data_IF_011201868449
#
_entry.id   IF_011201868449
#
_cell.length_a   1.000
_cell.length_b   1.000
_cell.length_c   1.000
_cell.angle_alpha   90.00
_cell.angle_beta   90.00
_cell.angle_gamma   90.00
#
_symmetry.space_group_name_H-M   'P 1'
#
loop_
_entity.id
_entity.type
_entity.pdbx_description
1 polymer ?
#
# COMPACT_ATOMS: atom_id res chain seq x y z
N UNK A 1 -10.75 11.23 -42.54
CA UNK A 1 -10.01 12.03 -42.42
C UNK A 1 -11.34 13.47 -41.85
N UNK A 2 -12.84 13.11 -42.57
CA UNK A 2 -13.71 14.36 -41.68
C UNK A 2 -14.47 13.63 -40.36
N UNK A 3 -14.15 12.09 -40.77
CA UNK A 3 -14.91 11.18 -39.16
C UNK A 3 -13.74 11.19 -38.22
N UNK A 4 -12.71 11.38 -38.43
CA UNK A 4 -11.52 11.25 -37.53
C UNK A 4 -11.00 12.51 -37.02
N UNK A 5 -11.47 14.06 -37.34
CA UNK A 5 -11.30 15.03 -37.11
C UNK A 5 -12.65 15.64 -36.02
N UNK A 6 -13.98 14.88 -36.81
CA UNK A 6 -15.15 14.76 -35.75
C UNK A 6 -15.09 14.10 -34.53
N UNK A 7 -14.29 13.18 -34.78
CA UNK A 7 -14.05 11.88 -33.36
C UNK A 7 -12.94 12.65 -32.15
N UNK A 8 -11.77 13.54 -32.64
CA UNK A 8 -10.90 14.14 -31.76
C UNK A 8 -11.45 15.99 -31.18
N UNK A 9 -12.75 16.55 -31.95
CA UNK A 9 -13.06 17.31 -31.17
C UNK A 9 -13.92 16.69 -29.79
N UNK A 10 -14.21 15.72 -30.48
CA UNK A 10 -15.34 14.93 -29.49
C UNK A 10 -14.25 14.91 -28.47
N UNK A 11 -13.71 13.89 -28.60
CA UNK A 11 -12.56 13.30 -27.25
C UNK A 11 -12.85 14.66 -26.50
N UNK A 12 -11.60 15.52 -26.66
CA UNK A 12 -11.38 16.77 -26.58
C UNK A 12 -12.43 17.38 -25.60
N UNK A 13 -13.48 17.30 -25.92
CA UNK A 13 -14.46 18.38 -25.57
C UNK A 13 -15.15 17.11 -24.14
N UNK A 14 -14.83 15.80 -24.16
CA UNK A 14 -15.12 15.06 -22.81
C UNK A 14 -13.80 14.97 -22.35
N UNK A 15 -12.34 15.02 -22.08
CA UNK A 15 -11.73 15.23 -21.64
C UNK A 15 -11.57 16.55 -21.07
N UNK A 16 -12.04 17.74 -21.49
CA UNK A 16 -12.06 19.05 -20.67
C UNK A 16 -13.27 18.90 -19.65
N UNK A 17 -14.96 18.55 -20.02
CA UNK A 17 -15.92 18.40 -19.46
C UNK A 17 -15.84 17.68 -18.61
N UNK A 18 -15.31 16.62 -18.47
CA UNK A 18 -15.57 15.16 -17.86
C UNK A 18 -14.54 14.82 -16.92
N UNK A 19 -12.87 14.52 -17.81
CA UNK A 19 -12.10 13.73 -17.25
C UNK A 19 -11.17 14.30 -16.45
N UNK A 20 -10.87 16.05 -16.84
CA UNK A 20 -10.63 16.54 -15.93
C UNK A 20 -11.03 16.85 -14.50
N UNK A 21 -12.03 17.34 -14.64
CA UNK A 21 -12.59 17.52 -13.13
C UNK A 21 -12.28 16.39 -12.50
N UNK A 22 -12.86 14.82 -13.28
CA UNK A 22 -13.19 13.79 -12.06
C UNK A 22 -11.30 13.42 -11.87
N UNK A 23 -10.48 13.66 -12.58
CA UNK A 23 -9.95 13.24 -12.02
C UNK A 23 -8.88 14.40 -11.06
N UNK A 24 -9.59 15.45 -10.75
CA UNK A 24 -9.10 16.76 -10.29
C UNK A 24 -9.80 16.20 -8.73
N UNK A 25 -10.86 16.14 -8.60
CA UNK A 25 -12.09 15.25 -7.72
C UNK A 25 -10.97 14.10 -7.46
N UNK A 26 -10.78 13.13 -7.91
CA UNK A 26 -9.95 12.53 -7.55
C UNK A 26 -8.69 12.08 -6.56
N UNK A 27 -7.84 13.00 -6.93
CA UNK A 27 -6.87 13.11 -6.44
C UNK A 27 -7.15 14.12 -5.21
N UNK A 28 -7.97 15.13 -5.16
CA UNK A 28 -8.11 15.95 -3.85
C UNK A 28 -9.04 14.71 -3.19
N UNK A 29 -9.81 13.87 -3.44
CA UNK A 29 -10.00 13.15 -2.46
C UNK A 29 -8.99 11.82 -1.99
N UNK A 30 -8.43 11.56 -2.33
CA UNK A 30 -7.15 10.69 -1.90
C UNK A 30 -6.46 11.60 -1.17
N UNK A 31 -6.18 12.72 -1.29
CA UNK A 31 -5.01 13.39 -0.57
C UNK A 31 -5.98 13.70 1.10
N UNK A 32 -7.01 14.36 0.69
CA UNK A 32 -8.07 14.24 1.91
C UNK A 32 -8.27 12.76 2.71
N UNK A 33 -8.61 11.39 2.30
CA UNK A 33 -8.00 10.67 2.49
C UNK A 33 -7.03 10.21 3.30
N UNK A 34 -5.57 10.61 2.94
CA UNK A 34 -4.27 10.04 3.34
C UNK A 34 -3.96 11.08 4.21
N UNK A 35 -4.51 12.51 4.22
CA UNK A 35 -4.39 13.44 5.26
C UNK A 35 -5.28 12.91 6.40
N UNK A 36 -6.86 12.58 6.71
CA UNK A 36 -7.54 12.36 8.07
C UNK A 36 -6.65 10.82 8.28
N UNK A 37 -6.30 10.13 7.70
CA UNK A 37 -5.96 8.29 7.91
C UNK A 37 -4.76 8.34 8.75
N UNK A 38 -3.54 9.28 7.75
CA UNK A 38 -2.16 9.69 8.20
C UNK A 38 -2.00 10.95 9.28
N UNK A 39 -3.09 11.46 9.83
CA UNK A 39 -2.55 13.15 10.45
C UNK A 39 -1.98 13.09 11.56
N UNK A 40 -2.57 11.91 12.52
CA UNK A 40 -1.53 10.96 13.98
C UNK A 40 0.04 11.18 13.66
N UNK A 41 0.13 11.00 12.13
CA UNK A 41 1.99 9.93 11.96
C UNK A 41 2.17 11.22 10.84
N UNK A 42 2.16 12.66 10.90
CA UNK A 42 2.77 13.49 9.98
C UNK A 42 3.86 13.57 10.18
N UNK A 43 4.63 13.57 11.40
CA UNK A 43 6.13 13.82 11.96
C UNK A 43 7.05 12.78 11.24
N UNK A 44 6.43 11.36 10.87
CA UNK A 44 7.13 10.26 10.57
C UNK A 44 7.20 10.63 8.91
N UNK A 45 8.87 11.09 8.68
CA UNK A 45 9.57 11.78 7.23
C UNK A 45 8.57 10.90 6.16
N UNK A 46 8.60 9.81 5.84
CA UNK A 46 7.97 8.73 5.21
C UNK A 46 5.99 9.07 4.83
N UNK A 47 5.43 9.59 6.10
CA UNK A 47 4.14 10.14 6.00
C UNK A 47 4.21 11.28 5.36
N UNK A 48 5.30 12.35 5.84
CA UNK A 48 5.53 13.52 5.49
C UNK A 48 5.38 13.43 3.37
N UNK A 49 6.68 12.71 3.41
CA UNK A 49 6.91 12.13 1.37
C UNK A 49 5.47 12.20 1.08
N UNK A 50 4.71 11.25 1.77
CA UNK A 50 3.76 10.31 1.52
C UNK A 50 2.19 11.56 0.96
N UNK A 51 1.99 12.71 1.99
CA UNK A 51 1.34 13.86 1.89
C UNK A 51 1.67 14.67 0.48
N UNK A 52 3.74 14.78 0.55
CA UNK A 52 3.66 15.78 -0.04
C UNK A 52 3.66 15.68 -1.84
N UNK A 53 4.04 14.29 -2.25
CA UNK A 53 3.56 13.37 -3.18
C UNK A 53 1.81 13.21 -3.74
N UNK A 54 0.88 13.68 -2.68
CA UNK A 54 -0.33 13.44 -2.60
C UNK A 54 -0.58 14.95 -3.21
N UNK A 55 -0.45 15.87 -2.23
CA UNK A 55 -0.41 17.15 -2.32
C UNK A 55 -0.04 17.32 -4.04
N UNK A 56 1.41 16.61 -4.08
CA UNK A 56 1.90 17.78 -5.47
C UNK A 56 0.74 17.18 -7.04
N UNK A 57 0.17 15.27 -6.63
CA UNK A 57 -0.49 15.04 -7.58
C UNK A 57 -1.70 15.91 -7.64
N UNK A 58 -2.28 16.41 -6.56
CA UNK A 58 -3.31 17.24 -7.28
C UNK A 58 -3.09 18.68 -7.70
N UNK A 59 -1.81 19.08 -7.01
CA UNK A 59 -1.64 20.30 -7.27
C UNK A 59 -0.78 20.94 -8.97
N UNK A 60 -0.49 20.00 -9.06
CA UNK A 60 0.14 19.98 -10.82
C UNK A 60 -1.43 19.88 -11.77
N UNK A 61 -2.58 19.50 -10.90
CA UNK A 61 -3.84 19.53 -11.49
C UNK A 61 -4.57 20.85 -11.46
N UNK A 62 -4.41 21.81 -11.15
CA UNK A 62 -4.75 23.06 -10.95
C UNK A 62 -4.55 23.64 -12.27
N UNK A 63 -3.22 23.86 -12.59
CA UNK A 63 -2.74 24.62 -13.64
C UNK A 63 -3.63 24.24 -14.88
N UNK A 64 -4.24 23.25 -14.77
CA UNK A 64 -5.43 23.28 -16.12
C UNK A 64 -6.36 23.98 -16.32
N UNK A 65 -6.64 25.15 -15.79
CA UNK A 65 -7.59 25.91 -15.89
C UNK A 65 -6.73 27.23 -16.87
N UNK A 66 -5.75 26.83 -17.46
CA UNK A 66 -4.72 27.80 -18.41
C UNK A 66 -4.73 26.86 -19.68
N UNK A 67 -4.84 28.15 -21.11
CA UNK A 67 -5.01 27.83 -21.72
C UNK A 67 -4.39 26.29 -22.74
N UNK A 68 -2.96 26.58 -22.26
CA UNK A 68 -1.75 25.87 -22.79
C UNK A 68 -1.74 24.25 -23.15
N UNK A 69 -2.14 23.27 -24.38
CA UNK A 69 -2.39 22.23 -23.84
C UNK A 69 -1.38 21.22 -23.94
N UNK A 70 0.10 21.92 -24.19
CA UNK A 70 1.19 21.20 -24.02
C UNK A 70 1.28 20.67 -22.26
N UNK A 71 1.55 22.17 -21.68
CA UNK A 71 2.00 21.75 -19.99
C UNK A 71 0.75 21.49 -19.64
N UNK A 72 -0.74 21.28 -19.94
CA UNK A 72 -1.64 20.70 -19.07
C UNK A 72 -1.13 18.88 -19.38
N UNK A 73 -0.80 18.68 -20.85
CA UNK A 73 -0.49 17.22 -20.89
C UNK A 73 0.52 16.59 -19.98
N UNK A 74 1.62 17.17 -19.51
CA UNK A 74 3.32 17.15 -19.02
C UNK A 74 2.60 16.97 -17.55
N UNK A 75 1.70 18.16 -17.34
CA UNK A 75 1.41 18.16 -15.79
C UNK A 75 0.12 16.80 -15.50
N UNK A 76 -0.55 16.12 -16.43
CA UNK A 76 -1.07 14.97 -15.94
C UNK A 76 -0.02 13.93 -15.62
N UNK A 77 0.52 13.79 -16.85
CA UNK A 77 1.71 12.37 -17.22
C UNK A 77 2.47 12.75 -15.24
N UNK A 78 2.66 14.15 -14.75
CA UNK A 78 3.14 13.98 -13.24
C UNK A 78 2.55 13.90 -12.39
N UNK A 79 1.13 14.10 -12.58
CA UNK A 79 -0.11 13.87 -11.55
C UNK A 79 -0.15 12.39 -11.46
N UNK A 80 0.32 11.34 -12.69
CA UNK A 80 -0.16 10.08 -12.91
C UNK A 80 1.10 9.32 -11.93
N UNK A 81 2.08 9.43 -12.84
CA UNK A 81 3.62 9.23 -12.00
C UNK A 81 3.15 9.00 -10.13
N UNK A 82 2.66 10.47 -9.29
CA UNK A 82 2.59 11.13 -8.45
C UNK A 82 1.53 10.22 -7.85
N UNK A 83 0.27 10.00 -8.77
CA UNK A 83 -0.50 8.82 -7.85
C UNK A 83 -0.02 7.31 -7.50
N UNK A 84 0.62 7.14 -8.44
CA UNK A 84 1.03 5.50 -8.32
C UNK A 84 2.11 5.35 -7.24
N UNK A 85 2.85 6.68 -7.65
CA UNK A 85 4.02 6.96 -6.42
C UNK A 85 3.34 6.77 -4.83
N UNK A 86 2.29 7.52 -4.62
CA UNK A 86 1.16 7.45 -3.58
C UNK A 86 0.82 6.46 -2.87
N UNK A 87 0.06 5.77 -3.88
CA UNK A 87 -0.19 4.27 -3.65
C UNK A 87 1.13 3.14 -3.42
N UNK A 88 1.91 3.38 -4.04
CA UNK A 88 3.48 2.54 -3.57
C UNK A 88 3.86 2.71 -2.37
N UNK A 89 3.71 4.20 -2.07
CA UNK A 89 4.33 5.01 -0.90
C UNK A 89 3.51 4.06 0.74
N UNK A 90 1.86 3.86 0.33
CA UNK A 90 0.75 3.66 1.23
C UNK A 90 1.38 2.41 1.26
N UNK A 91 1.60 1.05 0.85
CA UNK A 91 2.01 -0.12 0.94
C UNK A 91 3.09 -0.35 1.50
N UNK A 92 3.99 0.39 0.92
CA UNK A 92 5.12 0.45 1.84
C UNK A 92 5.55 0.47 3.31
N UNK A 93 4.94 1.84 3.87
CA UNK A 93 4.66 2.48 4.71
C UNK A 93 3.48 0.90 5.58
N UNK A 94 2.49 0.23 5.25
CA UNK A 94 1.89 -0.26 5.69
C UNK A 94 2.64 -1.78 6.30
N UNK A 95 3.47 -1.99 4.98
CA UNK A 95 4.49 -3.23 5.11
C UNK A 95 5.58 -3.36 6.03
N UNK A 96 6.02 -2.27 6.20
CA UNK A 96 6.82 -1.81 7.18
C UNK A 96 6.15 -2.20 8.73
N UNK A 97 5.12 -1.33 8.71
CA UNK A 97 4.35 -1.36 10.04
C UNK A 97 3.98 -2.93 10.85
N UNK A 98 4.10 -4.19 9.73
CA UNK A 98 3.49 -4.98 9.44
C UNK A 98 4.83 -5.80 10.10
N UNK A 99 5.72 -5.88 9.23
CA UNK A 99 6.93 -5.96 9.13
C UNK A 99 7.81 -6.32 10.95
N UNK A 100 7.84 -4.86 11.62
CA UNK A 100 7.91 -4.94 12.96
C UNK A 100 7.37 -5.47 13.46
N UNK A 101 6.02 -5.87 13.46
CA UNK A 101 5.36 -6.99 14.65
C UNK A 101 5.35 -8.50 14.20
N UNK A 102 5.39 -8.75 12.99
CA UNK A 102 5.38 -10.19 12.66
C UNK A 102 7.15 -10.44 12.43
N UNK A 103 8.17 -10.02 12.03
CA UNK A 103 9.89 -10.00 11.89
C UNK A 103 9.86 -11.42 11.30
N UNK A 104 9.28 -11.37 10.08
CA UNK A 104 9.34 -12.45 8.82
C UNK A 104 10.61 -12.09 7.62
N UNK A 105 11.33 -13.29 7.65
CA UNK A 105 12.50 -12.84 6.84
C UNK A 105 12.09 -12.87 5.02
N UNK A 106 11.18 -12.64 4.97
CA UNK A 106 10.55 -12.56 3.47
C UNK A 106 10.10 -11.35 3.40
N UNK A 107 9.57 -10.71 4.34
CA UNK A 107 8.86 -9.51 4.25
C UNK A 107 9.93 -8.41 4.39
N UNK A 108 10.92 -8.56 5.17
CA UNK A 108 12.43 -7.76 4.75
C UNK A 108 12.61 -7.64 3.15
N UNK A 109 12.88 -8.78 2.42
CA UNK A 109 13.16 -8.59 1.18
C UNK A 109 12.30 -7.55 0.55
N UNK A 110 11.16 -7.89 0.39
CA UNK A 110 10.38 -7.04 0.32
C UNK A 110 10.14 -6.03 0.11
N UNK A 111 10.49 -5.55 1.69
CA UNK A 111 10.44 -4.36 1.80
C UNK A 111 11.78 -3.58 1.28
N UNK A 112 12.90 -4.06 1.15
CA UNK A 112 14.23 -3.37 0.25
C UNK A 112 13.34 -3.32 -1.57
N UNK A 113 12.87 -4.30 -1.93
CA UNK A 113 12.28 -3.90 -3.16
C UNK A 113 11.32 -2.65 -3.00
N UNK A 114 10.63 -2.73 -2.40
CA UNK A 114 9.39 -1.56 -2.47
C UNK A 114 10.21 -0.43 -2.12
N UNK A 115 11.05 -0.39 -1.31
CA UNK A 115 12.26 1.43 -0.91
C UNK A 115 13.10 1.58 -2.37
N UNK A 116 13.09 0.46 -2.93
CA UNK A 116 14.08 1.03 -4.60
C UNK A 116 13.07 1.30 -5.25
N UNK A 117 11.92 0.70 -5.75
CA UNK A 117 10.67 1.10 -6.58
C UNK A 117 10.65 2.31 -5.64
N UNK A 118 10.11 3.02 -4.99
CA UNK A 118 9.61 4.47 -4.60
C UNK A 118 11.34 5.53 -4.77
N UNK A 119 12.61 4.88 -4.17
CA UNK A 119 13.56 5.75 -5.20
C UNK A 119 13.27 5.88 -6.58
N UNK A 120 13.23 4.43 -7.42
CA UNK A 120 13.13 4.91 -8.74
C UNK A 120 11.99 5.55 -9.46
N UNK A 121 11.14 5.46 -8.69
CA UNK A 121 9.41 6.65 -9.08
C UNK A 121 10.16 7.75 -8.57
N UNK A 122 10.65 8.46 -7.43
CA UNK A 122 10.71 9.43 -7.05
C UNK A 122 11.83 10.35 -8.06
N UNK A 123 12.78 9.14 -8.75
CA UNK A 123 13.68 9.81 -9.68
C UNK A 123 12.77 9.95 -10.74
N UNK A 124 12.26 9.14 -11.20
CA UNK A 124 10.90 9.65 -12.69
C UNK A 124 10.40 11.00 -12.55
N UNK A 125 9.62 11.14 -11.21
CA UNK A 125 9.49 12.50 -11.12
C UNK A 125 9.90 13.44 -11.27
N UNK A 126 11.84 13.45 -10.60
CA UNK A 126 12.21 14.54 -10.37
C UNK A 126 12.16 14.44 -11.94
N UNK A 127 12.82 13.72 -12.79
CA UNK A 127 12.94 13.90 -14.24
C UNK A 127 12.11 14.50 -14.98
N UNK A 128 10.64 14.12 -14.95
CA UNK A 128 9.31 15.07 -15.64
C UNK A 128 9.37 16.09 -15.16
N UNK A 129 9.87 16.85 -13.86
CA UNK A 129 9.97 17.77 -13.22
C UNK A 129 10.47 18.35 -14.28
N UNK A 130 11.98 18.46 -14.65
CA UNK A 130 13.26 18.94 -15.24
C UNK A 130 12.47 19.09 -16.52
N UNK A 131 12.28 17.90 -17.41
CA UNK A 131 11.67 17.89 -18.99
C UNK A 131 10.81 19.00 -19.04
N UNK A 132 9.83 19.17 -17.91
CA UNK A 132 8.77 20.73 -18.09
C UNK A 132 9.37 21.78 -18.13
N UNK A 133 10.74 22.14 -17.15
CA UNK A 133 11.72 23.24 -17.35
C UNK A 133 12.79 23.30 -18.44
N UNK A 134 13.16 22.03 -18.24
CA UNK A 134 14.65 22.54 -19.79
C UNK A 134 14.66 20.63 -20.10
N UNK A 135 14.14 21.12 -22.01
CA UNK A 135 13.69 20.37 -22.87
C UNK A 135 15.34 19.28 -22.92
N UNK A 136 16.04 19.21 -22.27
CA UNK A 136 17.01 18.70 -22.34
C UNK A 136 17.36 17.00 -22.84
N UNK A 137 15.90 15.98 -22.14
CA UNK A 137 16.52 14.73 -22.33
C UNK A 137 15.12 14.28 -23.56
N UNK A 138 16.03 13.35 -24.36
CA UNK A 138 14.68 12.72 -25.46
C UNK A 138 13.61 12.53 -24.99
N UNK A 139 11.85 12.97 -25.02
CA UNK A 139 10.99 12.47 -24.55
C UNK A 139 10.63 11.57 -24.65
N UNK A 140 11.20 10.30 -25.67
CA UNK A 140 11.01 9.01 -25.73
C UNK A 140 12.08 8.01 -24.67
N UNK A 141 13.05 8.70 -24.00
CA UNK A 141 13.75 7.89 -23.11
C UNK A 141 12.76 8.15 -21.65
N UNK A 142 12.38 9.80 -21.59
CA UNK A 142 11.59 10.05 -20.35
C UNK A 142 9.93 9.37 -20.43
N UNK A 143 9.32 9.07 -21.45
CA UNK A 143 8.10 8.24 -21.30
C UNK A 143 8.47 6.46 -21.42
N UNK A 144 9.70 5.92 -21.81
CA UNK A 144 10.11 4.70 -21.46
C UNK A 144 10.20 4.12 -20.15
N UNK A 145 10.92 5.32 -19.77
CA UNK A 145 11.37 4.90 -18.02
C UNK A 145 10.00 4.77 -17.20
N UNK A 146 9.35 6.16 -17.62
CA UNK A 146 8.04 6.75 -16.54
C UNK A 146 7.22 5.31 -16.66
N UNK A 147 7.17 4.84 -17.97
CA UNK A 147 6.08 2.93 -18.44
C UNK A 147 6.63 1.88 -18.13
N UNK A 148 8.05 1.77 -18.05
CA UNK A 148 8.36 0.97 -16.83
C UNK A 148 8.63 0.77 -15.38
N UNK A 149 8.80 2.16 -14.74
CA UNK A 149 8.53 2.22 -13.36
C UNK A 149 7.23 2.15 -13.06
N UNK A 150 6.44 2.45 -13.89
CA UNK A 150 5.12 2.24 -13.03
C UNK A 150 4.24 0.66 -13.13
N UNK A 151 4.86 -0.07 -14.21
CA UNK A 151 4.43 -1.32 -14.71
C UNK A 151 5.57 -1.82 -13.51
N UNK A 152 6.41 -1.54 -13.06
CA UNK A 152 7.27 -2.48 -12.23
C UNK A 152 6.59 -2.30 -10.68
N UNK A 153 5.95 -0.78 -10.77
CA UNK A 153 5.49 -0.81 -9.41
C UNK A 153 3.77 -1.53 -9.20
N UNK A 154 2.96 -1.03 -10.41
CA UNK A 154 1.90 -1.80 -10.57
C UNK A 154 2.01 -3.45 -10.12
N UNK A 155 3.58 -4.08 -10.92
CA UNK A 155 3.10 -5.20 -10.51
C UNK A 155 3.78 -5.86 -9.64
N UNK A 156 4.36 -5.29 -8.68
CA UNK A 156 4.77 -5.12 -7.04
C UNK A 156 3.94 -5.08 -6.36
N UNK A 157 2.90 -4.35 -6.36
CA UNK A 157 1.75 -4.38 -5.27
C UNK A 157 0.82 -5.17 -5.68
N UNK A 158 0.48 -5.75 -6.84
CA UNK A 158 -0.22 -6.64 -7.01
C UNK A 158 0.10 -7.67 -6.46
N UNK A 159 1.32 -8.43 -7.21
CA UNK A 159 2.29 -9.34 -6.24
C UNK A 159 2.23 -9.49 -4.88
N UNK A 160 2.78 -8.16 -4.08
CA UNK A 160 2.42 -7.91 -3.09
C UNK A 160 1.58 -8.26 -1.87
N UNK A 161 0.15 -7.58 -2.77
CA UNK A 161 -1.39 -7.66 -1.69
C UNK A 161 -1.78 -9.17 -1.70
N UNK A 162 -1.45 -9.97 -2.89
CA UNK A 162 -1.77 -11.47 -2.44
C UNK A 162 -0.34 -12.55 -1.90
N UNK A 163 0.97 -12.07 -2.13
CA UNK A 163 1.19 -12.78 -0.97
C UNK A 163 1.52 -12.75 0.06
N UNK A 164 1.11 -10.99 0.70
CA UNK A 164 0.41 -11.38 2.49
C UNK A 164 -0.70 -11.94 2.47
N UNK A 165 -1.78 -11.89 1.84
CA UNK A 165 -3.04 -12.48 1.93
C UNK A 165 -2.74 -14.33 1.86
N UNK A 166 -1.83 -14.38 1.12
CA UNK A 166 -1.74 -15.99 0.91
C UNK A 166 -0.67 -16.19 2.36
N UNK A 167 -0.33 -15.82 2.43
CA UNK A 167 0.52 -15.90 4.42
C UNK A 167 -0.30 -15.81 5.42
N UNK A 168 -1.47 -15.32 4.92
CA UNK A 168 -2.55 -15.30 6.20
C UNK A 168 -3.76 -16.04 6.43
N UNK A 169 -4.26 -16.30 4.90
CA UNK A 169 -5.53 -17.32 4.51
C UNK A 169 -4.92 -18.89 3.97
N UNK A 170 -3.45 -18.46 3.22
CA UNK A 170 -3.57 -20.00 2.22
C UNK A 170 -3.95 -19.66 0.60
N UNK A 171 -3.05 -19.89 0.25
CA UNK A 171 -3.15 -19.21 -1.39
C UNK A 171 -4.56 -19.88 -2.24
N UNK A 172 -4.83 -21.13 -2.21
CA UNK A 172 -6.15 -21.96 -2.49
C UNK A 172 -7.20 -20.90 -2.15
N UNK A 173 -7.45 -20.80 -0.85
CA UNK A 173 -8.48 -20.35 0.06
C UNK A 173 -8.59 -18.79 -0.73
N UNK A 174 -7.77 -18.15 -0.72
CA UNK A 174 -7.41 -16.83 -1.28
C UNK A 174 -8.01 -16.76 -2.74
N UNK A 175 -7.91 -17.27 -4.05
CA UNK A 175 -8.46 -17.37 -5.13
C UNK A 175 -9.69 -18.04 -5.50
N UNK A 176 -10.30 -18.42 -3.93
CA UNK A 176 -11.93 -19.23 -3.96
C UNK A 176 -12.72 -17.60 -3.54
N UNK A 177 -12.17 -17.03 -2.54
CA UNK A 177 -12.93 -16.36 -1.31
C UNK A 177 -12.71 -14.87 -1.92
N UNK A 178 -11.54 -14.60 -2.34
CA UNK A 178 -11.34 -12.82 -3.05
C UNK A 178 -11.58 -12.71 -4.44
N UNK A 179 -12.24 -13.47 -5.14
CA UNK A 179 -12.19 -12.91 -6.59
C UNK A 179 -12.84 -11.69 -7.08
N UNK A 180 -13.39 -11.10 -6.16
CA UNK A 180 -13.51 -9.90 -6.54
C UNK A 180 -12.46 -8.81 -6.26
N UNK A 181 -11.94 -9.03 -5.49
CA UNK A 181 -10.30 -8.26 -5.22
C UNK A 181 -9.30 -8.41 -6.09
N UNK A 182 -9.39 -9.55 -6.50
CA UNK A 182 -8.05 -10.01 -7.55
C UNK A 182 -8.76 -9.31 -9.02
N UNK A 183 -9.88 -9.54 -9.60
CA UNK A 183 -10.36 -8.46 -10.37
C UNK A 183 -10.37 -7.57 -10.94
N UNK A 184 -10.49 -6.45 -9.37
CA UNK A 184 -10.02 -5.19 -9.21
C UNK A 184 -8.71 -5.04 -9.52
N UNK A 185 -7.69 -5.96 -9.13
CA UNK A 185 -6.05 -5.97 -9.02
C UNK A 185 -5.68 -5.95 -10.44
N UNK A 186 -6.26 -7.06 -11.05
CA UNK A 186 -5.89 -7.00 -12.34
C UNK A 186 -6.39 -6.11 -13.53
N UNK A 187 -7.39 -5.45 -13.24
CA UNK A 187 -7.52 -4.35 -14.56
C UNK A 187 -7.21 -2.83 -13.78
N UNK A 188 -6.43 -2.90 -12.51
CA UNK A 188 -5.15 -2.11 -12.40
C UNK A 188 -3.98 -2.81 -13.16
N UNK A 189 -3.23 -3.47 -12.91
CA UNK A 189 -2.45 -4.20 -13.36
C UNK A 189 -2.32 -3.86 -15.10
N UNK A 190 -3.42 -4.36 -15.69
CA UNK A 190 -3.65 -4.27 -17.53
C UNK A 190 -4.28 -2.91 -18.01
N UNK A 191 -4.25 -1.95 -16.88
CA UNK A 191 -5.09 -0.56 -17.11
C UNK A 191 -4.75 -0.10 -18.22
N UNK A 192 -3.42 -0.10 -19.42
CA UNK A 192 -2.97 0.65 -20.43
C UNK A 192 -3.07 -0.67 -21.42
N UNK A 193 -3.26 -1.49 -21.60
CA UNK A 193 -3.61 -2.87 -22.52
C UNK A 193 -4.82 -2.48 -23.36
N UNK A 194 -6.08 -2.02 -22.96
CA UNK A 194 -7.07 -1.64 -23.56
C UNK A 194 -6.84 -0.06 -24.69
N UNK A 195 -6.38 0.72 -24.07
CA UNK A 195 -6.17 1.92 -24.62
C UNK A 195 -5.11 2.19 -25.83
N UNK A 196 -3.80 0.50 -25.56
CA UNK A 196 -3.39 0.56 -26.44
C UNK A 196 -3.76 -0.19 -27.82
N UNK A 197 -4.65 -1.46 -27.19
CA UNK A 197 -5.57 -1.06 -28.20
C UNK A 197 -6.52 -0.53 -28.86
N UNK A 198 -7.36 0.36 -28.49
CA UNK A 198 -8.12 1.56 -28.93
C UNK A 198 -7.32 2.50 -29.94
N UNK A 199 -5.73 3.11 -29.54
CA UNK A 199 -4.93 3.71 -29.94
C UNK A 199 -4.88 3.08 -31.52
N UNK A 200 -4.10 2.08 -31.77
CA UNK A 200 -4.19 1.17 -32.70
C UNK A 200 -5.39 0.71 -33.53
N UNK A 201 -6.60 0.92 -33.33
CA UNK A 201 -7.72 1.09 -33.91
C UNK A 201 -8.22 2.23 -34.37
N UNK A 202 -8.09 3.25 -33.84
CA UNK A 202 -8.56 4.81 -33.80
C UNK A 202 -7.48 5.65 -34.22
N UNK A 203 -6.47 5.36 -34.37
CA UNK A 203 -5.79 6.58 -34.08
C UNK A 203 -5.72 7.56 -33.37
N UNK A 204 -6.48 7.62 -31.96
CA UNK A 204 -6.92 8.51 -31.37
C UNK A 204 -6.27 8.44 -30.02
N UNK A 205 -5.55 10.05 -29.66
CA UNK A 205 -4.95 10.04 -28.38
C UNK A 205 -5.72 9.99 -27.05
N UNK A 206 -5.64 8.24 -26.57
CA UNK A 206 -6.82 8.12 -25.33
C UNK A 206 -6.11 8.55 -24.12
N UNK A 207 -5.07 9.31 -24.24
CA UNK A 207 -4.06 9.34 -22.84
C UNK A 207 -4.79 9.68 -21.71
N UNK A 208 -5.51 10.94 -21.69
CA UNK A 208 -6.48 11.55 -20.71
C UNK A 208 -7.81 10.29 -20.00
N UNK A 209 -8.03 9.67 -20.79
CA UNK A 209 -9.07 8.54 -20.61
C UNK A 209 -8.69 7.07 -19.73
N UNK A 210 -6.92 6.79 -20.24
CA UNK A 210 -6.16 6.38 -19.70
C UNK A 210 -5.82 6.34 -18.63
N UNK A 211 -5.64 7.34 -17.97
CA UNK A 211 -4.87 8.41 -16.72
C UNK A 211 -6.02 8.26 -15.68
N UNK A 212 -7.41 8.51 -16.53
CA UNK A 212 -8.51 8.58 -15.34
C UNK A 212 -8.89 7.03 -15.01
N UNK A 213 -8.83 6.17 -16.34
CA UNK A 213 -9.22 4.73 -15.95
C UNK A 213 -8.25 4.18 -15.06
N UNK A 214 -6.82 4.76 -14.54
CA UNK A 214 -6.08 3.90 -13.98
C UNK A 214 -6.23 4.58 -12.62
N UNK A 215 -6.51 6.38 -12.45
CA UNK A 215 -7.04 6.74 -10.79
C UNK A 215 -8.53 6.01 -10.53
N UNK A 216 -9.63 5.60 -11.25
CA UNK A 216 -10.49 4.95 -10.97
C UNK A 216 -10.26 3.56 -10.52
N UNK A 217 -9.16 2.87 -11.21
CA UNK A 217 -8.54 1.30 -10.72
C UNK A 217 -7.84 1.48 -8.71
N UNK A 218 -7.12 2.46 -9.08
CA UNK A 218 -6.43 2.64 -7.54
C UNK A 218 -7.78 3.07 -6.85
N UNK A 219 -8.49 3.92 -7.03
CA UNK A 219 -9.96 4.21 -6.15
C UNK A 219 -10.80 2.97 -5.16
N UNK A 220 -10.79 2.45 -6.47
CA UNK A 220 -11.77 0.67 -6.33
C UNK A 220 -10.58 -0.21 -5.25
N UNK A 221 -9.07 -0.02 -5.54
CA UNK A 221 -8.19 -1.49 -4.89
C UNK A 221 -7.96 -0.19 -3.46
N UNK A 222 -8.23 0.65 -3.60
CA UNK A 222 -8.10 1.54 -1.97
C UNK A 222 -9.76 1.49 -1.29
N UNK A 223 -10.89 1.04 -2.15
CA UNK A 223 -12.36 0.93 -1.91
C UNK A 223 -12.40 -0.41 -1.06
N UNK A 224 -12.19 -1.83 -1.41
CA UNK A 224 -11.74 -2.86 -1.30
C UNK A 224 -11.06 -2.71 -0.07
N UNK A 225 -9.98 -2.18 0.01
CA UNK A 225 -8.81 -2.46 1.29
C UNK A 225 -10.04 -1.51 2.36
N UNK A 226 -10.07 -0.59 2.31
CA UNK A 226 -11.48 -0.11 3.19
C UNK A 226 -12.56 -0.75 3.77
N UNK A 227 -13.38 -1.23 2.72
CA UNK A 227 -14.49 -2.08 2.75
C UNK A 227 -13.93 -3.71 3.63
N UNK A 228 -12.80 -4.13 3.41
CA UNK A 228 -12.51 -4.99 4.27
C UNK A 228 -12.48 -4.81 5.67
N UNK A 229 -11.24 -3.58 5.99
CA UNK A 229 -11.66 -3.43 7.32
C UNK A 229 -12.96 -2.96 8.36
N UNK A 230 -13.73 -2.01 7.60
CA UNK A 230 -14.92 -1.61 8.32
C UNK A 230 -15.44 -3.17 8.43
N UNK A 231 -15.80 -4.20 7.51
CA UNK A 231 -16.25 -6.09 7.99
C UNK A 231 -16.26 -6.15 8.84
N UNK A 232 -14.85 -6.31 9.64
CA UNK A 232 -13.72 -6.86 10.15
C UNK A 232 -13.92 -6.34 11.84
N UNK A 233 -14.32 -4.80 11.72
CA UNK A 233 -15.00 -4.15 12.93
C UNK A 233 -16.24 -3.88 13.25
N UNK A 234 -17.17 -4.31 12.28
CA UNK A 234 -18.74 -4.70 12.18
C UNK A 234 -19.27 -5.95 12.99
N UNK A 235 -17.97 -6.88 12.86
CA UNK A 235 -18.21 -8.31 13.62
C UNK A 235 -17.88 -8.41 15.05
N UNK A 236 -17.12 -7.40 15.49
CA UNK A 236 -17.14 -7.25 17.09
C UNK A 236 -17.79 -6.62 17.23
N UNK A 237 -18.82 -5.69 17.18
CA UNK A 237 -20.03 -5.29 17.67
C UNK A 237 -21.48 -6.03 17.74
N UNK A 238 -21.51 -7.51 17.31
CA UNK A 238 -22.72 -8.04 17.54
C UNK A 238 -22.38 -9.25 18.26
N UNK A 239 -21.96 -9.33 19.46
CA UNK A 239 -22.26 -10.88 20.61
C UNK A 239 -21.94 -10.21 21.75
N UNK A 240 -22.55 -9.27 22.74
CA UNK A 240 -22.50 -9.50 24.12
C UNK A 240 -24.61 -9.57 24.67
N UNK A 241 -25.10 -10.35 24.04
CA UNK A 241 -26.45 -10.74 24.88
C UNK A 241 -26.21 -12.27 24.97
N UNK A 242 -26.43 -13.21 25.96
CA UNK A 242 -27.32 -13.89 26.39
C UNK A 242 -26.15 -15.48 26.28
N UNK A 243 -26.58 -16.13 27.29
CA UNK A 243 -26.15 -17.86 27.67
C UNK A 243 -24.79 -18.14 27.71
N UNK A 244 -24.65 -18.71 29.36
CA UNK A 244 -22.85 -19.78 29.48
C UNK A 244 -23.28 -21.43 28.80
N UNK A 245 -22.50 -21.92 28.56
CA UNK A 245 -22.24 -23.21 28.31
C UNK A 245 -20.74 -23.75 27.88
N UNK A 246 -20.38 -24.73 28.73
CA UNK A 246 -18.99 -24.96 28.50
C UNK A 246 -18.74 -26.17 26.94
N UNK A 247 -18.10 -25.95 26.21
CA UNK A 247 -17.17 -26.67 25.14
C UNK A 247 -16.80 -26.53 24.38
N UNK A 248 -15.23 -27.43 23.78
CA UNK A 248 -14.63 -26.96 23.10
C UNK A 248 -14.36 -26.81 21.76
N UNK A 249 -14.53 -25.31 21.31
CA UNK A 249 -14.23 -24.86 19.31
C UNK A 249 -13.33 -24.34 19.08
N UNK A 250 -12.12 -24.79 18.59
CA UNK A 250 -11.49 -24.20 17.60
C UNK A 250 -11.94 -22.52 17.02
N UNK A 251 -11.13 -21.64 17.35
CA UNK A 251 -11.20 -20.25 16.38
C UNK A 251 -10.99 -19.14 17.55
N UNK A 252 -9.59 -19.61 17.00
CA UNK A 252 -8.80 -18.31 17.65
C UNK A 252 -7.76 -17.51 16.63
N UNK A 253 -7.63 -17.30 15.50
CA UNK A 253 -6.46 -16.53 14.56
C UNK A 253 -7.15 -15.37 14.09
N UNK A 254 -8.68 -15.43 13.64
CA UNK A 254 -9.09 -13.98 12.88
C UNK A 254 -9.45 -12.68 13.96
N UNK A 255 -9.22 -13.19 15.13
CA UNK A 255 -8.96 -11.50 16.21
C UNK A 255 -7.83 -11.14 16.40
N UNK A 256 -6.65 -11.01 15.90
CA UNK A 256 -5.84 -10.29 15.80
C UNK A 256 -4.91 -9.75 14.88
N UNK A 257 -5.68 -9.53 13.65
CA UNK A 257 -5.51 -8.89 12.33
C UNK A 257 -6.02 -7.53 12.64
N UNK A 258 -7.04 -7.47 13.29
CA UNK A 258 -8.05 -6.03 13.11
C UNK A 258 -7.46 -4.83 13.83
N UNK A 259 -7.06 -4.84 14.62
CA UNK A 259 -5.71 -4.10 15.78
C UNK A 259 -4.49 -3.63 15.25
N UNK A 260 -4.76 -3.09 14.12
CA UNK A 260 -3.34 -1.86 14.13
C UNK A 260 -2.87 -0.83 15.52
N UNK A 261 -1.95 -1.81 16.02
CA UNK A 261 -1.77 -1.29 17.10
C UNK A 261 -1.92 -1.04 18.55
N UNK A 262 -1.41 -1.75 19.71
CA UNK A 262 -1.44 -2.09 21.30
C UNK A 262 -2.16 -3.44 21.48
N UNK A 263 -1.41 -4.31 22.04
CA UNK A 263 -1.67 -5.10 23.09
C UNK A 263 -0.05 -5.92 23.64
N UNK A 264 0.17 -5.73 24.46
CA UNK A 264 1.45 -6.62 24.81
C UNK A 264 1.52 -7.96 24.79
N UNK A 265 2.21 -8.96 24.30
CA UNK A 265 2.68 -10.19 24.25
C UNK A 265 3.07 -10.80 25.49
N UNK A 266 2.47 -11.10 26.59
CA UNK A 266 2.87 -12.06 27.49
C UNK A 266 3.74 -13.18 27.05
N UNK A 267 4.88 -13.60 27.33
CA UNK A 267 6.18 -14.41 27.07
C UNK A 267 5.34 -15.82 27.92
N UNK A 268 4.87 -16.87 26.62
CA UNK A 268 4.52 -18.02 27.35
C UNK A 268 6.01 -18.79 27.32
N UNK A 269 6.28 -19.23 28.30
CA UNK A 269 6.90 -19.93 29.24
C UNK A 269 7.53 -21.51 28.66
N UNK A 270 7.99 -22.30 27.81
CA UNK A 270 8.92 -23.49 27.59
C UNK A 270 7.94 -24.22 28.69
N UNK A 271 7.67 -25.36 28.49
CA UNK A 271 7.45 -26.62 29.14
C UNK A 271 8.57 -27.60 29.86
N UNK A 272 8.33 -27.08 31.08
CA UNK A 272 9.56 -28.16 31.58
C UNK A 272 8.81 -29.20 32.23
N UNK A 273 9.28 -30.48 31.70
CA UNK A 273 9.34 -31.86 32.34
C UNK A 273 8.79 -31.96 33.73
N UNK A 274 7.47 -32.63 34.19
CA UNK A 274 8.07 -32.89 35.48
C UNK A 274 8.34 -34.06 36.06
N UNK A 275 9.45 -33.56 37.03
CA UNK A 275 9.94 -34.63 37.64
C UNK A 275 9.59 -34.61 39.35
N UNK A 276 8.83 -35.65 39.94
CA UNK A 276 8.19 -35.68 41.13
C UNK A 276 9.29 -35.28 42.67
N UNK A 277 9.10 -34.16 43.33
CA UNK A 277 10.15 -34.74 44.43
C UNK A 277 9.46 -34.09 45.83
N UNK A 278 8.79 -35.29 46.59
CA UNK A 278 8.10 -34.71 47.64
C UNK A 278 8.25 -33.85 48.92
N UNK A 279 7.89 -32.81 49.10
CA UNK A 279 7.80 -32.18 50.79
C UNK A 279 8.29 -32.51 51.50
N UNK A 280 9.17 -32.34 52.27
CA UNK A 280 9.00 -32.38 53.75
C UNK A 280 10.39 -31.14 54.40
N UNK A 281 9.72 -30.25 55.95
CA UNK A 281 10.40 -29.30 56.26
C UNK A 281 10.18 -29.73 57.49
N UNK A 282 10.63 -29.84 58.44
CA UNK A 282 11.77 -28.53 58.85
C UNK A 282 13.15 -28.85 60.30
N UNK A 283 14.29 -28.03 60.71
CA UNK A 283 14.80 -28.30 61.76
C UNK A 283 15.98 -29.22 62.70
N UNK A 284 16.99 -28.88 63.33
CA UNK A 284 17.86 -27.74 62.91
C UNK A 284 19.12 -27.58 63.84
N UNK A 285 20.52 -27.18 64.06
CA UNK A 285 21.56 -27.09 64.62
C UNK A 285 22.40 -27.81 64.56
N UNK A 286 23.61 -27.73 64.30
CA UNK A 286 24.97 -27.54 65.21
C UNK A 286 26.27 -27.42 64.30
N UNK A 287 27.05 -26.58 65.13
CA UNK A 287 28.44 -25.97 64.50
C UNK A 287 29.47 -27.36 64.96
N UNK A 288 30.93 -27.34 64.48
CA UNK A 288 31.97 -26.15 64.74
C UNK A 288 33.15 -26.28 63.56
N UNK A 289 33.60 -25.11 63.68
CA UNK A 289 35.21 -25.37 63.49
C UNK A 289 36.33 -25.99 62.87
N UNK A 290 37.07 -25.51 62.09
CA UNK A 290 38.51 -25.77 61.80
C UNK A 290 38.91 -24.46 61.38
N UNK A 291 40.09 -24.01 61.61
CA UNK A 291 41.15 -23.00 61.24
C UNK A 291 41.94 -23.85 59.76
N UNK A 292 42.82 -22.66 58.88
CA UNK A 292 44.41 -22.78 58.41
C UNK A 292 44.52 -21.27 57.64
N UNK A 293 45.22 -20.52 58.38
CA UNK A 293 46.54 -19.17 57.75
C UNK A 293 46.28 -18.90 56.46
N UNK A 294 46.71 -17.79 56.22
CA UNK A 294 48.03 -17.03 55.81
C UNK A 294 48.51 -17.37 54.31
N UNK A 295 48.71 -16.41 53.29
CA UNK A 295 50.15 -15.76 53.06
C UNK A 295 49.47 -14.74 52.14
N UNK A 296 49.92 -13.71 52.63
CA UNK A 296 50.19 -12.13 51.67
C UNK A 296 51.12 -12.17 50.47
N UNK A 297 51.71 -11.84 49.41
CA UNK A 297 52.44 -11.66 48.75
C UNK A 297 51.70 -10.35 47.84
#
# INVERSE_FOLDING_TARGET
>A
MLYSLSAEETLHRVDIALCVPVVLIMNFSLFQYLVTTFHRRRQERRVRLLLTVAFLSFASLIPFAFPNSFISRDLNDISEVCSVLTFLLQITILTRDVNRRIKIRSIWSLMWIGETLVVVSLGTLVLNFIDLFEELIPIETVELLNDMAEFASLLFIVCFRFYFLALAKGMHKVFITQKTEIVVYVLFLTHSAPFLVLDHFTALNWRHVQGLYMRITIALCLWTTIKARISSKSSKRGWSTLTGGTGPGVSNLDSKFSKGSAVPVKLSKVPQKKHNSVSVAPYPMSAPTVDKLCSVG
#
